data_IF_440446741697
#
_entry.id   IF_440446741697
#
_cell.length_a   1.000
_cell.length_b   1.000
_cell.length_c   1.000
_cell.angle_alpha   90.00
_cell.angle_beta   90.00
_cell.angle_gamma   90.00
#
_symmetry.space_group_name_H-M   'P 1'
#
loop_
_entity.id
_entity.type
_entity.pdbx_description
1 polymer ?
#
# COMPACT_ATOMS: atom_id res chain seq x y z
N UNK A 1 -5.13 8.89 2.02
CA UNK A 1 -4.88 10.64 1.95
C UNK A 1 -5.86 10.08 -0.07
N UNK A 2 -6.39 10.85 -0.86
CA UNK A 2 -6.48 11.27 -2.23
C UNK A 2 -5.45 10.79 -2.75
N UNK A 3 -4.23 11.15 -2.67
CA UNK A 3 -3.28 10.70 -3.48
C UNK A 3 -3.02 9.15 -3.21
N UNK A 4 -2.98 8.12 -2.27
CA UNK A 4 -2.64 7.00 -2.09
C UNK A 4 -3.96 6.79 -2.94
N UNK A 5 -5.25 6.50 -2.83
CA UNK A 5 -6.13 5.97 -3.49
C UNK A 5 -5.87 6.02 -5.22
N UNK A 6 -5.71 7.28 -5.46
CA UNK A 6 -5.79 7.46 -7.05
C UNK A 6 -4.29 6.83 -7.73
N UNK A 7 -3.12 6.76 -6.82
CA UNK A 7 -1.85 5.54 -7.35
C UNK A 7 -1.88 4.61 -7.08
N UNK A 8 -1.93 4.59 -5.78
CA UNK A 8 -1.50 3.17 -4.68
C UNK A 8 -2.83 1.49 -4.81
N UNK A 9 -4.20 2.58 -4.56
CA UNK A 9 -5.34 1.97 -4.06
C UNK A 9 -5.00 1.51 -2.87
N UNK A 10 -5.59 0.19 -2.51
CA UNK A 10 -5.63 -0.69 -1.44
C UNK A 10 -4.65 -0.90 -1.05
N UNK A 11 -3.96 -1.52 -0.05
CA UNK A 11 -2.71 -2.02 0.18
C UNK A 11 -2.75 -3.35 1.25
N UNK A 12 -2.97 -4.56 1.06
CA UNK A 12 -2.94 -5.59 1.66
C UNK A 12 -1.56 -5.60 2.52
N UNK A 13 -2.27 -6.50 3.72
CA UNK A 13 -0.39 -6.90 4.65
C UNK A 13 -0.18 -8.47 4.09
N UNK A 14 0.77 -9.03 3.84
CA UNK A 14 1.11 -9.97 3.37
C UNK A 14 1.52 -10.94 4.48
N UNK A 15 0.81 -12.21 5.06
CA UNK A 15 1.42 -13.15 6.40
C UNK A 15 3.09 -13.11 6.16
N UNK A 16 3.97 -13.20 7.27
CA UNK A 16 5.13 -13.14 7.74
C UNK A 16 5.39 -14.56 7.34
N UNK A 17 6.30 -14.96 6.52
CA UNK A 17 6.56 -16.05 6.29
C UNK A 17 8.55 -15.76 6.43
N UNK A 18 9.53 -17.20 6.53
CA UNK A 18 11.02 -16.77 6.70
C UNK A 18 11.45 -16.19 5.27
N UNK A 19 12.23 -15.36 5.34
CA UNK A 19 12.69 -15.05 4.61
C UNK A 19 13.68 -16.13 3.70
N UNK A 20 13.29 -16.06 2.16
CA UNK A 20 13.27 -16.89 1.52
C UNK A 20 12.48 -18.16 1.22
N UNK A 21 11.39 -17.64 1.72
CA UNK A 21 10.31 -19.08 1.67
C UNK A 21 9.56 -18.52 0.43
N UNK A 22 9.71 -19.71 -0.46
CA UNK A 22 8.53 -19.89 -1.59
C UNK A 22 7.11 -19.08 -1.32
N UNK A 23 6.45 -19.13 -0.44
CA UNK A 23 5.08 -19.17 0.12
C UNK A 23 5.04 -17.34 -0.17
N UNK A 24 6.31 -16.66 -0.24
CA UNK A 24 6.10 -14.77 -0.47
C UNK A 24 5.74 -15.26 -1.69
N UNK A 25 7.03 -15.43 -3.02
CA UNK A 25 6.22 -15.19 -3.90
C UNK A 25 4.96 -15.88 -4.64
N UNK A 26 4.57 -16.65 -3.68
CA UNK A 26 3.12 -17.59 -4.33
C UNK A 26 2.13 -16.27 -3.93
N UNK A 27 2.67 -15.64 -2.91
CA UNK A 27 1.32 -15.09 -2.69
C UNK A 27 1.01 -14.01 -2.94
N UNK A 28 2.36 -13.05 -3.27
CA UNK A 28 2.70 -11.99 -4.05
C UNK A 28 2.13 -12.18 -5.26
N UNK A 29 2.38 -13.65 -6.32
CA UNK A 29 1.76 -13.82 -7.72
C UNK A 29 0.17 -13.77 -7.56
N UNK A 30 -0.11 -14.07 -6.34
CA UNK A 30 -1.56 -14.11 -6.30
C UNK A 30 -2.48 -12.92 -5.93
N UNK A 31 -1.78 -11.72 -5.08
CA UNK A 31 -1.92 -10.46 -5.49
C UNK A 31 -1.83 -9.64 -6.48
N UNK A 32 -0.53 -9.51 -7.22
CA UNK A 32 -0.03 -8.76 -8.12
C UNK A 32 -0.93 -8.18 -8.95
N UNK A 33 -2.26 -9.11 -9.59
CA UNK A 33 -2.51 -8.58 -10.61
C UNK A 33 -3.88 -7.56 -10.05
N UNK A 34 -4.42 -7.63 -8.56
CA UNK A 34 -5.26 -6.76 -8.06
C UNK A 34 -4.71 -5.33 -7.44
N UNK A 35 -3.69 -5.32 -6.81
CA UNK A 35 -2.89 -4.71 -6.21
C UNK A 35 -1.47 -3.93 -6.44
N UNK A 36 -1.54 -2.59 -6.09
CA UNK A 36 -0.20 -1.96 -6.39
C UNK A 36 0.67 -1.80 -5.56
N UNK A 37 0.60 -2.40 -4.29
CA UNK A 37 0.89 -2.25 -3.12
C UNK A 37 0.91 -3.31 -2.10
N UNK A 38 2.04 -3.92 -0.83
CA UNK A 38 1.58 -4.76 -0.36
C UNK A 38 2.75 -4.43 1.06
N UNK A 39 2.23 -4.70 1.94
CA UNK A 39 2.76 -4.55 2.92
C UNK A 39 3.00 -5.88 3.56
N UNK A 40 4.43 -6.29 3.20
CA UNK A 40 5.41 -7.63 4.16
C UNK A 40 5.56 -8.03 5.68
N UNK A 41 4.35 -8.74 6.10
CA UNK A 41 4.74 -8.47 7.53
C UNK A 41 6.35 -8.86 8.20
N UNK A 42 6.44 -7.70 9.15
CA UNK A 42 7.74 -8.22 9.71
C UNK A 42 9.06 -7.60 9.06
N UNK A 43 8.55 -6.96 7.73
CA UNK A 43 9.57 -6.72 6.51
C UNK A 43 9.20 -5.03 6.03
N UNK A 44 8.19 -4.79 5.39
CA UNK A 44 8.02 -3.92 4.82
C UNK A 44 7.55 -3.32 3.51
N UNK A 45 7.25 -2.71 2.49
CA UNK A 45 6.34 -2.39 1.66
C UNK A 45 6.80 -3.10 0.06
N UNK A 46 5.87 -3.44 -0.32
CA UNK A 46 6.37 -3.72 -1.61
C UNK A 46 5.59 -2.96 -2.68
N UNK A 47 6.01 -1.90 -3.63
CA UNK A 47 5.92 -1.23 -4.24
C UNK A 47 5.90 -1.46 -5.95
N UNK A 48 4.73 -1.08 -7.03
CA UNK A 48 4.39 -1.07 -8.21
C UNK A 48 4.30 -0.02 -8.71
N UNK A 49 5.00 -0.26 -10.58
CA UNK A 49 4.67 1.13 -10.88
C UNK A 49 4.94 0.39 -12.59
N UNK A 50 4.32 1.50 -13.85
CA UNK A 50 4.60 1.45 -14.48
C UNK A 50 5.92 1.10 -15.48
N UNK A 51 6.78 2.36 -14.00
CA UNK A 51 7.82 2.72 -14.57
C UNK A 51 8.87 2.67 -13.09
N UNK A 52 9.65 2.34 -13.04
CA UNK A 52 10.53 2.85 -11.87
C UNK A 52 10.32 4.07 -11.02
N UNK A 53 10.45 5.55 -11.53
CA UNK A 53 10.20 6.65 -11.33
C UNK A 53 8.07 6.69 -11.15
N UNK A 54 7.71 5.87 -11.41
CA UNK A 54 6.40 5.91 -10.72
C UNK A 54 6.25 4.96 -9.65
N UNK A 55 6.53 3.66 -9.92
CA UNK A 55 6.95 2.86 -8.05
C UNK A 55 7.41 3.57 -7.21
N UNK A 56 8.81 4.42 -7.63
CA UNK A 56 9.22 5.38 -6.56
C UNK A 56 8.53 6.42 -5.83
N UNK A 57 7.71 7.27 -7.05
CA UNK A 57 6.61 7.96 -6.19
C UNK A 57 5.43 7.34 -5.65
N UNK A 58 5.13 6.40 -6.24
CA UNK A 58 4.07 5.56 -4.95
C UNK A 58 4.81 5.00 -3.65
N UNK A 59 5.87 5.02 -3.91
CA UNK A 59 6.85 4.52 -2.08
C UNK A 59 6.84 5.73 -1.38
N UNK A 60 6.83 7.01 -2.26
CA UNK A 60 7.13 8.13 -1.22
C UNK A 60 5.48 8.58 -0.80
N UNK A 61 4.40 8.33 -1.47
CA UNK A 61 3.18 8.44 -0.63
C UNK A 61 2.93 7.52 -0.18
N UNK A 62 3.07 6.58 0.05
CA UNK A 62 2.98 5.52 1.15
C UNK A 62 3.34 5.93 2.49
N UNK A 63 4.41 6.54 2.25
CA UNK A 63 5.45 7.08 3.52
C UNK A 63 4.48 8.28 3.85
N UNK A 64 4.50 8.92 2.82
CA UNK A 64 3.61 10.29 3.69
C UNK A 64 2.45 9.73 4.46
N UNK A 65 1.98 8.91 3.58
CA UNK A 65 0.42 8.67 4.69
C UNK A 65 0.84 7.68 5.75
N UNK A 66 1.90 7.25 6.26
CA UNK A 66 2.04 6.61 7.19
C UNK A 66 2.61 7.14 7.98
N UNK A 67 3.65 8.65 8.03
CA UNK A 67 3.56 9.49 8.95
C UNK A 67 2.33 10.06 9.06
N UNK A 68 1.53 10.32 8.34
CA UNK A 68 0.25 11.54 8.59
C UNK A 68 -0.60 10.55 9.82
N UNK A 69 -0.72 9.45 9.48
CA UNK A 69 -1.07 8.84 10.64
C UNK A 69 -0.42 8.36 12.05
N UNK A 70 1.04 8.23 12.04
CA UNK A 70 1.56 8.36 13.19
C UNK A 70 1.29 9.65 13.95
N UNK A 71 1.52 10.86 13.07
CA UNK A 71 1.55 12.22 13.61
C UNK A 71 0.40 12.00 13.91
N UNK A 72 -0.85 12.01 13.35
CA UNK A 72 -2.33 11.80 13.87
C UNK A 72 -2.90 11.27 15.21
N UNK A 73 -1.84 10.05 15.23
CA UNK A 73 -2.37 9.33 16.86
C UNK A 73 -3.80 8.92 16.81
N UNK A 74 -4.17 9.34 17.89
CA UNK A 74 -5.55 9.12 18.78
C UNK A 74 -6.43 10.25 18.43
N UNK A 75 -5.98 11.15 17.60
CA UNK A 75 -6.78 11.93 17.26
C UNK A 75 -8.04 11.64 16.25
N UNK A 76 -9.21 12.65 16.45
CA UNK A 76 -10.12 12.48 15.53
C UNK A 76 -9.73 12.44 13.86
N UNK A 77 -10.44 11.66 12.98
CA UNK A 77 -9.72 11.79 11.19
C UNK A 77 -11.10 11.17 10.96
N UNK A 78 -10.87 12.45 9.63
CA UNK A 78 -12.05 12.21 8.76
C UNK A 78 -11.78 11.55 7.55
N UNK A 79 -11.88 10.36 7.64
CA UNK A 79 -11.61 9.12 6.28
C UNK A 79 -12.43 9.55 5.53
N UNK A 80 -11.99 9.20 4.23
CA UNK A 80 -12.53 9.49 3.34
C UNK A 80 -13.76 8.09 3.06
N UNK A 81 -14.88 8.35 2.88
CA UNK A 81 -16.26 7.55 2.20
C UNK A 81 -16.01 6.73 1.38
N UNK A 82 -16.44 5.33 1.29
CA UNK A 82 -16.89 4.45 0.19
C UNK A 82 -16.86 5.21 -1.28
N UNK A 83 -18.24 5.69 -1.01
CA UNK A 83 -18.12 6.57 -2.34
C UNK A 83 -17.48 7.56 -3.17
N UNK A 84 -17.14 8.13 -1.63
CA UNK A 84 -15.21 9.21 -2.72
C UNK A 84 -13.93 8.28 -2.55
N UNK A 85 -14.03 7.35 -2.21
CA UNK A 85 -13.29 6.17 -2.77
C UNK A 85 -13.38 5.69 -4.34
N UNK A 86 -14.34 5.48 -4.60
CA UNK A 86 -14.84 4.77 -5.60
C UNK A 86 -14.74 5.97 -6.61
N UNK A 87 -15.21 7.42 -6.51
CA UNK A 87 -14.86 8.55 -7.26
C UNK A 87 -13.57 8.62 -7.79
N UNK A 88 -12.73 8.45 -7.01
CA UNK A 88 -11.21 8.50 -7.03
C UNK A 88 -10.49 7.65 -7.89
N UNK A 89 -11.43 6.05 -8.07
CA UNK A 89 -10.57 4.85 -8.89
C UNK A 89 -10.63 5.19 -10.38
#
# INVERSE_FOLDING_TARGET
TPYVVMRVGDVPVVPYYRPGDDRIAQALAGLAPRYNAFLLANHGPVVTGSSLREATNNTEELEETARLIFTLGNREIRYLTADEVKELR
#
